data_IF_488056779675
#
_entry.id   IF_488056779675
#
_cell.length_a   1.000
_cell.length_b   1.000
_cell.length_c   1.000
_cell.angle_alpha   90.00
_cell.angle_beta   90.00
_cell.angle_gamma   90.00
#
_symmetry.space_group_name_H-M   'P 1'
#
loop_
_entity.id
_entity.type
_entity.pdbx_description
1 polymer ?
#
# COMPACT_ATOMS: atom_id res chain seq x y z
N UNK A 1 47.93 9.77 51.29
CA UNK A 1 48.20 8.41 51.77
C UNK A 1 46.54 7.35 51.35
N UNK A 2 46.72 6.58 50.68
CA UNK A 2 46.04 5.32 50.36
C UNK A 2 46.43 4.30 51.34
N UNK A 3 45.59 3.67 52.38
CA UNK A 3 45.01 1.90 51.88
C UNK A 3 43.63 1.87 51.66
N UNK A 4 43.60 0.86 50.57
CA UNK A 4 42.67 0.22 50.43
C UNK A 4 43.20 -1.29 51.36
N UNK A 5 42.10 -2.30 50.95
CA UNK A 5 40.75 -2.65 51.09
C UNK A 5 40.10 -3.80 52.20
N UNK A 6 38.80 -4.31 51.75
CA UNK A 6 38.75 -5.70 52.09
C UNK A 6 37.09 -5.86 51.45
N UNK A 7 37.03 -6.72 50.82
CA UNK A 7 35.49 -7.68 50.00
C UNK A 7 34.67 -8.44 51.36
N UNK A 8 33.72 -8.58 50.81
CA UNK A 8 32.92 -9.50 51.17
C UNK A 8 32.03 -9.60 51.98
N UNK A 9 30.26 -9.54 52.00
CA UNK A 9 29.43 -10.39 52.00
C UNK A 9 28.42 -10.61 51.01
N UNK A 10 27.93 -11.58 50.36
CA UNK A 10 26.61 -11.97 50.02
C UNK A 10 25.69 -12.11 50.91
N UNK A 11 24.12 -10.92 50.63
CA UNK A 11 23.02 -11.47 51.25
C UNK A 11 22.44 -11.61 50.56
N UNK A 12 21.71 -13.05 49.90
CA UNK A 12 20.15 -13.53 49.16
C UNK A 12 19.92 -13.44 50.30
N UNK A 13 18.52 -12.14 50.40
CA UNK A 13 17.40 -12.62 50.81
C UNK A 13 16.43 -12.04 49.74
N UNK A 14 16.20 -13.47 48.90
CA UNK A 14 14.46 -12.33 47.83
C UNK A 14 13.40 -13.70 49.10
N UNK A 15 13.13 -12.47 49.62
CA UNK A 15 11.52 -12.61 50.05
C UNK A 15 10.28 -12.86 48.61
N UNK A 16 9.88 -13.85 48.63
CA UNK A 16 8.71 -13.98 48.00
C UNK A 16 7.11 -13.12 48.60
N UNK A 17 7.10 -12.85 48.18
CA UNK A 17 4.87 -12.62 48.52
C UNK A 17 4.74 -12.81 47.46
N UNK A 18 3.92 -14.30 47.61
CA UNK A 18 2.70 -14.61 46.56
C UNK A 18 1.23 -13.60 46.25
N UNK A 19 0.99 -13.60 45.29
CA UNK A 19 -0.39 -13.01 44.93
C UNK A 19 -1.01 -11.82 45.18
N UNK A 20 -1.66 -10.58 44.51
CA UNK A 20 -2.33 -9.87 44.14
C UNK A 20 -2.55 -9.41 42.96
N UNK A 21 -3.29 -9.83 41.83
CA UNK A 21 -3.94 -8.79 40.78
C UNK A 21 -3.07 -7.97 40.23
N UNK A 22 -2.71 -7.94 38.80
CA UNK A 22 -2.51 -6.89 37.92
C UNK A 22 -1.38 -7.81 36.32
N UNK A 23 -2.02 -8.35 35.75
CA UNK A 23 -1.16 -8.62 34.38
C UNK A 23 0.09 -7.19 34.19
N UNK A 24 0.90 -7.41 34.03
CA UNK A 24 2.05 -6.53 33.19
C UNK A 24 1.06 -6.27 31.97
N UNK A 25 0.42 -5.64 31.35
CA UNK A 25 0.13 -5.58 29.87
C UNK A 25 1.25 -5.56 29.22
N UNK A 26 1.61 -6.09 28.07
CA UNK A 26 2.66 -6.09 27.44
C UNK A 26 2.31 -4.68 26.41
N UNK A 27 3.59 -3.65 26.40
CA UNK A 27 3.74 -2.84 25.84
C UNK A 27 3.58 -3.10 24.59
N UNK A 28 2.68 -2.57 23.75
CA UNK A 28 2.58 -2.05 22.53
C UNK A 28 3.97 -2.34 22.03
N UNK A 29 4.87 -3.00 21.56
CA UNK A 29 6.22 -2.88 20.74
C UNK A 29 5.09 -2.70 19.48
N UNK A 30 4.84 -1.59 19.07
CA UNK A 30 4.55 -1.57 18.09
C UNK A 30 5.51 -1.98 16.91
N UNK A 31 5.64 -3.13 16.35
CA UNK A 31 6.37 -4.01 15.33
C UNK A 31 6.49 -2.88 14.30
N UNK A 32 7.18 -1.56 13.97
CA UNK A 32 7.22 -1.45 12.60
C UNK A 32 8.24 -2.81 12.00
N UNK A 33 7.32 -3.90 11.43
CA UNK A 33 7.53 -5.06 10.74
C UNK A 33 8.43 -4.34 9.27
N UNK A 34 9.38 -3.86 9.76
CA UNK A 34 10.18 -3.84 8.47
C UNK A 34 10.39 -5.57 8.10
N UNK A 35 9.18 -6.36 8.25
CA UNK A 35 9.52 -7.41 7.20
C UNK A 35 9.81 -7.09 5.95
N UNK A 36 11.39 -7.28 5.33
CA UNK A 36 11.13 -7.71 3.56
C UNK A 36 10.24 -7.74 3.26
N UNK A 37 9.95 -6.90 1.72
CA UNK A 37 8.51 -7.03 1.15
C UNK A 37 8.98 -8.79 0.53
N UNK A 38 8.56 -9.34 1.58
CA UNK A 38 9.00 -11.45 1.12
C UNK A 38 7.48 -11.81 0.78
N UNK A 39 6.93 -11.72 -0.97
CA UNK A 39 5.89 -12.95 -0.98
C UNK A 39 4.87 -13.06 -0.76
N UNK A 40 4.04 -11.88 -0.15
CA UNK A 40 3.01 -11.94 0.34
C UNK A 40 2.13 -12.16 -1.12
N UNK A 41 1.21 -13.23 -1.09
CA UNK A 41 0.47 -13.60 -2.61
C UNK A 41 -0.46 -12.48 -3.08
N UNK A 42 -0.33 -12.64 -4.38
CA UNK A 42 -0.89 -11.33 -5.08
C UNK A 42 -2.38 -11.79 -4.60
N UNK A 43 -3.13 -10.35 -4.55
CA UNK A 43 -4.89 -10.55 -3.69
C UNK A 43 -5.49 -9.82 -4.80
N UNK A 44 -7.12 -9.60 -4.76
CA UNK A 44 -8.08 -9.46 -5.41
C UNK A 44 -8.70 -8.04 -4.70
N UNK A 45 -8.78 -6.89 -5.55
CA UNK A 45 -9.28 -5.50 -4.80
C UNK A 45 -10.65 -5.47 -5.82
N UNK A 46 -11.91 -5.81 -4.81
CA UNK A 46 -12.90 -5.52 -5.57
C UNK A 46 -13.17 -3.90 -5.71
N UNK A 47 -13.46 -3.59 -6.71
CA UNK A 47 -14.24 -2.39 -7.49
C UNK A 47 -15.73 -2.37 -7.44
N UNK A 48 -16.12 -1.97 -6.38
CA UNK A 48 -17.87 -2.28 -6.67
C UNK A 48 -18.64 -1.60 -7.80
N UNK A 49 -18.25 -0.10 -7.61
CA UNK A 49 -18.76 0.37 -9.07
C UNK A 49 -18.57 -0.02 -10.14
N UNK A 50 -17.64 -1.37 -10.88
CA UNK A 50 -16.80 -1.73 -11.84
C UNK A 50 -17.98 -2.97 -11.85
N UNK A 51 -17.99 -3.27 -10.89
CA UNK A 51 -18.70 -4.72 -10.83
C UNK A 51 -17.46 -5.40 -11.09
N UNK A 52 -16.48 -5.50 -10.55
CA UNK A 52 -14.80 -5.90 -11.18
C UNK A 52 -14.34 -6.16 -9.77
N UNK A 53 -13.06 -6.80 -10.44
CA UNK A 53 -11.83 -6.77 -9.28
C UNK A 53 -10.31 -6.54 -9.85
N UNK A 54 -9.74 -6.08 -9.20
CA UNK A 54 -8.47 -5.91 -9.53
C UNK A 54 -7.32 -6.63 -8.77
N UNK A 55 -6.93 -7.28 -9.76
CA UNK A 55 -5.33 -8.52 -9.29
C UNK A 55 -4.00 -7.37 -8.54
N UNK A 56 -3.98 -7.21 -7.66
CA UNK A 56 -2.60 -6.05 -7.06
C UNK A 56 -1.05 -7.38 -6.69
N UNK A 57 -0.07 -6.83 -6.35
CA UNK A 57 0.86 -7.84 -5.79
C UNK A 57 0.74 -7.63 -4.10
N UNK A 58 1.22 -8.59 -3.74
CA UNK A 58 0.91 -8.47 -2.02
C UNK A 58 1.19 -7.15 -1.47
N UNK A 59 2.08 -7.12 -1.53
CA UNK A 59 2.71 -5.53 -0.87
C UNK A 59 1.90 -4.72 -0.89
N UNK A 60 0.84 -4.49 -1.82
CA UNK A 60 -0.30 -3.46 -2.09
C UNK A 60 -1.07 -3.61 -0.52
N UNK A 61 -0.91 -4.52 -0.27
CA UNK A 61 -2.48 -4.96 0.69
C UNK A 61 -2.22 -3.75 2.28
N UNK A 62 -3.92 -3.31 2.63
CA UNK A 62 -3.37 -2.36 3.46
C UNK A 62 -2.73 -1.35 3.22
N UNK A 63 -1.79 -0.67 1.98
CA UNK A 63 -1.14 0.02 1.80
C UNK A 63 -1.98 1.61 1.01
N UNK A 64 -3.50 1.22 0.73
CA UNK A 64 -4.19 2.26 0.08
C UNK A 64 -5.70 2.30 0.61
N UNK A 65 -6.33 3.34 0.09
CA UNK A 65 -7.57 3.57 -0.03
C UNK A 65 -8.33 3.51 -1.54
N UNK A 66 -9.23 3.02 -2.03
CA UNK A 66 -9.60 3.30 -3.22
C UNK A 66 -10.57 4.35 -3.63
N UNK A 67 -10.67 5.45 -3.86
CA UNK A 67 -11.81 6.40 -4.14
C UNK A 67 -12.47 6.49 -5.75
N UNK A 68 -13.84 6.46 -6.09
CA UNK A 68 -14.24 6.04 -7.14
C UNK A 68 -14.93 7.82 -7.17
N UNK A 69 -14.73 8.41 -8.48
CA UNK A 69 -15.03 9.55 -8.96
C UNK A 69 -15.29 9.42 -10.72
N UNK A 70 -15.95 10.72 -10.64
CA UNK A 70 -15.85 11.42 -12.39
C UNK A 70 -14.85 11.64 -12.85
N UNK A 71 -13.92 11.44 -13.77
CA UNK A 71 -12.84 12.01 -14.40
C UNK A 71 -13.45 12.64 -15.58
N UNK A 72 -12.41 13.55 -15.99
CA UNK A 72 -12.64 14.64 -17.66
C UNK A 72 -11.11 14.69 -18.52
N UNK A 73 -10.21 13.95 -17.28
CA UNK A 73 -8.72 14.21 -17.96
C UNK A 73 -8.99 13.07 -19.21
N UNK A 74 -8.20 13.91 -20.52
CA UNK A 74 -7.90 13.35 -21.66
C UNK A 74 -9.78 12.20 -21.70
N UNK A 75 -10.57 13.26 -21.97
CA UNK A 75 -11.87 12.52 -21.81
C UNK A 75 -12.34 11.15 -21.57
N UNK A 76 -11.27 10.66 -20.56
CA UNK A 76 -11.98 9.49 -19.61
C UNK A 76 -13.50 10.40 -18.62
N UNK A 77 -13.97 9.45 -18.61
CA UNK A 77 -15.09 9.88 -17.89
C UNK A 77 -15.80 8.87 -16.45
N UNK A 78 -14.39 8.69 -15.99
CA UNK A 78 -14.44 7.71 -14.74
C UNK A 78 -13.04 7.28 -14.14
N UNK A 79 -12.61 7.88 -13.20
CA UNK A 79 -11.66 7.44 -12.69
C UNK A 79 -11.27 6.54 -11.30
N UNK A 80 -10.75 5.51 -11.09
CA UNK A 80 -10.27 4.42 -10.17
C UNK A 80 -9.40 4.70 -8.91
N UNK A 81 -9.27 5.62 -8.21
CA UNK A 81 -8.32 6.04 -7.55
C UNK A 81 -7.37 5.48 -6.53
N UNK A 82 -6.40 4.85 -6.40
CA UNK A 82 -5.76 4.62 -5.47
C UNK A 82 -4.77 5.41 -4.82
N UNK A 83 -5.24 5.85 -3.49
CA UNK A 83 -4.46 6.64 -2.75
C UNK A 83 -3.63 6.15 -1.92
N UNK A 84 -2.50 6.70 -1.42
CA UNK A 84 -2.02 6.06 -0.14
C UNK A 84 -1.91 6.22 0.91
N UNK A 85 -2.67 5.20 1.99
CA UNK A 85 -3.36 5.33 2.99
C UNK A 85 -1.78 4.72 4.05
N UNK A 86 -0.89 5.61 4.66
CA UNK A 86 -0.39 5.48 6.01
C UNK A 86 -1.53 5.11 7.05
N UNK A 87 -0.63 4.21 7.82
CA UNK A 87 -1.77 4.17 9.40
C UNK A 87 -2.78 5.41 9.73
N UNK A 88 -3.60 5.27 10.32
CA UNK A 88 -4.46 6.74 10.30
C UNK A 88 -4.14 7.62 11.94
N UNK A 89 -2.52 6.82 12.69
CA UNK A 89 -1.89 7.90 13.50
C UNK A 89 -1.16 8.15 12.72
N UNK A 90 -0.43 7.77 11.87
CA UNK A 90 0.69 8.71 11.21
C UNK A 90 0.55 10.18 10.74
N UNK A 91 -0.46 10.46 10.89
CA UNK A 91 -0.88 11.86 9.96
C UNK A 91 -0.61 12.23 8.36
N UNK A 92 0.16 11.49 8.10
CA UNK A 92 0.88 11.18 6.62
C UNK A 92 -0.29 11.29 5.47
N UNK A 93 -0.50 12.82 4.72
CA UNK A 93 -1.57 12.52 3.64
C UNK A 93 -1.63 11.73 2.72
N UNK A 94 -2.64 11.54 2.32
CA UNK A 94 -3.24 10.31 1.06
C UNK A 94 -2.30 11.06 -0.10
N UNK A 95 -1.58 10.37 -1.02
CA UNK A 95 -1.10 10.77 -2.20
C UNK A 95 -1.51 9.45 -3.35
N UNK A 96 -1.95 10.15 -4.80
CA UNK A 96 -2.27 9.30 -5.48
C UNK A 96 -0.90 8.49 -6.14
N UNK A 97 -1.14 7.22 -6.14
CA UNK A 97 -0.46 6.05 -6.94
C UNK A 97 -0.55 5.74 -7.60
N UNK A 98 -1.65 5.03 -7.47
CA UNK A 98 -2.24 4.49 -9.52
C UNK A 98 -3.63 4.87 -9.52
N UNK A 99 -3.99 4.89 -10.97
CA UNK A 99 -5.33 5.13 -11.10
C UNK A 99 -6.32 4.56 -12.45
N UNK A 100 -6.98 4.00 -12.44
CA UNK A 100 -7.68 3.03 -13.26
C UNK A 100 -8.74 4.31 -14.09
N UNK A 101 -8.56 4.64 -15.32
CA UNK A 101 -9.62 5.22 -16.52
C UNK A 101 -10.31 4.20 -16.80
N UNK A 102 -11.84 4.76 -17.13
CA UNK A 102 -12.63 4.16 -18.00
C UNK A 102 -12.86 5.28 -18.77
N UNK A 103 -12.81 5.08 -20.69
CA UNK A 103 -12.75 5.54 -21.36
C UNK A 103 -13.54 5.12 -22.41
N UNK A 104 -14.86 5.64 -23.15
CA UNK A 104 -15.02 4.69 -24.29
C UNK A 104 -14.56 4.71 -25.49
N UNK A 105 -14.54 3.56 -26.03
CA UNK A 105 -14.11 3.38 -27.03
C UNK A 105 -13.31 4.52 -28.40
N UNK A 106 -14.49 4.91 -28.73
CA UNK A 106 -14.27 6.37 -29.51
C UNK A 106 -13.07 7.37 -28.74
N UNK A 107 -13.18 7.30 -27.17
CA UNK A 107 -12.08 8.76 -26.62
C UNK A 107 -11.10 7.78 -26.77
N UNK A 108 -10.78 7.17 -25.91
CA UNK A 108 -9.39 5.94 -26.02
C UNK A 108 -8.81 6.02 -27.39
N UNK A 109 -9.37 6.04 -28.31
CA UNK A 109 -8.53 6.00 -30.32
C UNK A 109 -8.13 6.95 -29.97
N UNK A 110 -8.58 8.13 -29.74
CA UNK A 110 -8.60 9.44 -30.01
C UNK A 110 -6.80 10.10 -29.15
N UNK A 111 -7.10 9.43 -27.96
CA UNK A 111 -5.87 9.53 -26.42
C UNK A 111 -4.57 8.39 -26.58
N UNK A 112 -4.99 7.20 -27.53
CA UNK A 112 -4.10 6.40 -27.55
C UNK A 112 -2.57 7.09 -29.24
N UNK A 113 -3.28 7.68 -29.70
CA UNK A 113 -2.63 7.88 -30.90
C UNK A 113 -1.98 9.04 -30.36
N UNK A 114 -2.72 10.22 -29.44
CA UNK A 114 -2.22 11.18 -28.90
C UNK A 114 -1.09 11.28 -28.11
N UNK A 115 -0.88 9.95 -26.91
CA UNK A 115 -0.28 10.11 -25.65
C UNK A 115 0.10 8.31 -25.63
N UNK A 116 0.68 8.57 -26.06
CA UNK A 116 1.37 7.14 -26.28
C UNK A 116 2.07 6.14 -24.56
N UNK A 117 2.42 6.98 -23.81
CA UNK A 117 2.77 6.70 -22.71
C UNK A 117 2.04 7.05 -21.62
N UNK A 118 0.79 7.31 -21.44
CA UNK A 118 -0.05 7.94 -20.72
C UNK A 118 -0.49 6.73 -20.00
N UNK A 119 -0.98 5.54 -20.12
CA UNK A 119 -1.34 4.34 -19.88
C UNK A 119 -1.51 2.87 -20.43
N UNK A 120 -1.45 2.37 -19.69
CA UNK A 120 -1.58 0.75 -20.08
C UNK A 120 -2.93 0.42 -20.16
N UNK A 121 -3.21 -0.29 -21.28
CA UNK A 121 -4.92 -0.75 -21.43
C UNK A 121 -4.79 -2.40 -20.21
N UNK A 122 -5.78 -1.90 -19.22
CA UNK A 122 -6.10 -3.13 -18.32
C UNK A 122 -7.27 -4.43 -19.05
N UNK A 123 -7.94 -3.39 -19.59
CA UNK A 123 -9.19 -4.27 -19.95
C UNK A 123 -10.34 -3.63 -21.36
N UNK A 124 -10.80 -4.49 -21.83
CA UNK A 124 -12.02 -3.82 -22.31
C UNK A 124 -13.38 -4.74 -22.06
N UNK A 125 -14.16 -3.69 -21.78
CA UNK A 125 -15.89 -4.47 -21.16
C UNK A 125 -16.81 -3.28 -21.52
N UNK A 126 -18.01 -3.69 -22.11
CA UNK A 126 -19.14 -3.02 -22.01
C UNK A 126 -18.92 -1.90 -23.15
N UNK A 127 -17.95 -1.67 -24.23
CA UNK A 127 -17.66 -0.96 -24.86
C UNK A 127 -16.84 0.16 -24.12
N UNK A 128 -16.27 0.18 -23.42
CA UNK A 128 -15.29 0.33 -22.47
C UNK A 128 -14.25 0.18 -22.72
N UNK A 129 -12.67 0.75 -22.80
CA UNK A 129 -11.97 0.61 -22.36
C UNK A 129 -11.19 1.36 -20.84
N UNK A 130 -10.52 0.13 -20.11
CA UNK A 130 -10.03 0.16 -18.59
C UNK A 130 -8.40 0.42 -19.05
N UNK A 131 -8.24 1.45 -18.81
CA UNK A 131 -6.56 1.99 -18.48
C UNK A 131 -6.11 1.83 -17.39
N UNK A 132 -4.74 2.02 -17.08
CA UNK A 132 -4.06 2.28 -15.37
C UNK A 132 -2.71 2.94 -16.53
N UNK A 133 -2.69 3.96 -15.20
CA UNK A 133 -1.55 4.87 -14.82
C UNK A 133 -0.56 4.71 -13.75
N UNK A 134 0.48 4.81 -13.26
CA UNK A 134 0.94 5.28 -11.76
C UNK A 134 1.18 6.07 -11.68
N UNK A 135 2.48 6.31 -10.47
CA UNK A 135 2.86 7.63 -9.94
C UNK A 135 4.46 7.20 -10.61
N UNK A 136 5.77 8.15 -11.17
CA UNK A 136 6.68 7.18 -11.56
C UNK A 136 7.73 7.56 -10.67
N UNK A 137 7.30 8.74 -9.35
CA UNK A 137 8.25 8.86 -8.55
C UNK A 137 7.52 9.06 -7.12
N UNK A 138 8.19 8.77 -6.15
CA UNK A 138 6.95 8.58 -4.26
C UNK A 138 7.09 9.91 -4.41
N UNK A 139 5.59 10.40 -4.12
CA UNK A 139 5.10 11.61 -3.92
C UNK A 139 5.84 12.38 -2.28
N UNK A 140 6.17 11.39 -1.72
CA UNK A 140 6.68 11.62 0.02
C UNK A 140 8.05 11.77 0.16
N UNK A 141 8.84 12.72 0.81
CA UNK A 141 10.09 13.09 1.07
C UNK A 141 11.23 11.90 0.86
N UNK A 142 12.36 12.09 0.20
CA UNK A 142 13.11 11.11 0.34
C UNK A 142 13.57 10.88 1.77
N UNK A 143 14.21 9.25 1.93
CA UNK A 143 14.42 9.14 3.22
C UNK A 143 12.81 8.41 4.39
N UNK A 144 12.18 9.00 3.89
CA UNK A 144 10.77 8.59 4.80
C UNK A 144 10.12 7.50 4.88
N UNK A 145 9.60 6.74 5.87
CA UNK A 145 8.85 5.32 5.49
C UNK A 145 8.36 5.65 4.40
N UNK A 146 7.10 6.13 4.19
CA UNK A 146 6.52 6.05 3.34
C UNK A 146 7.36 6.37 2.18
N UNK A 147 7.82 7.01 1.75
CA UNK A 147 8.80 6.82 0.17
C UNK A 147 9.31 5.20 0.27
N UNK A 148 9.86 4.72 1.19
CA UNK A 148 10.35 2.74 0.94
C UNK A 148 9.07 2.25 0.55
N UNK A 149 8.01 2.48 1.14
CA UNK A 149 6.90 1.59 1.31
C UNK A 149 6.32 1.98 0.15
N UNK A 150 6.49 3.12 -0.75
CA UNK A 150 5.60 3.67 -1.76
C UNK A 150 6.81 2.87 -3.21
N UNK A 151 7.87 3.30 -2.71
CA UNK A 151 9.01 2.41 -3.90
C UNK A 151 8.86 0.69 -4.12
N UNK A 152 8.24 -0.13 -2.76
CA UNK A 152 8.33 -1.03 -2.89
C UNK A 152 7.19 -1.61 -3.76
N UNK A 153 5.60 -0.58 -3.27
CA UNK A 153 4.74 -1.04 -3.97
C UNK A 153 4.98 -0.21 -5.69
N UNK A 154 5.34 -0.02 -6.09
CA UNK A 154 5.83 0.73 -7.29
C UNK A 154 6.18 -0.61 -8.38
N UNK A 155 7.57 -0.92 -7.52
CA UNK A 155 8.37 -2.02 -8.08
C UNK A 155 7.61 -3.31 -8.39
N UNK A 156 7.11 -3.55 -7.36
CA UNK A 156 5.93 -4.74 -7.44
C UNK A 156 4.63 -4.71 -8.60
N UNK A 157 4.64 -3.52 -9.02
CA UNK A 157 3.67 -3.81 -10.18
C UNK A 157 4.38 -3.62 -11.52
N UNK A 158 5.98 -3.23 -11.49
CA UNK A 158 6.81 -3.26 -12.96
C UNK A 158 7.26 -4.46 -12.81
N UNK A 159 7.38 -5.23 -11.83
CA UNK A 159 7.62 -6.14 -11.90
C UNK A 159 6.99 -7.20 -12.57
N UNK A 160 7.37 -8.50 -13.49
CA UNK A 160 6.74 -9.44 -14.37
C UNK A 160 6.31 -10.42 -13.22
N UNK A 161 6.01 -10.58 -12.24
CA UNK A 161 6.21 -11.61 -11.37
C UNK A 161 4.22 -11.68 -10.59
N UNK A 162 3.70 -10.77 -10.93
CA UNK A 162 2.17 -10.71 -10.39
C UNK A 162 1.61 -10.02 -11.92
N UNK A 163 0.56 -10.50 -12.12
CA UNK A 163 -0.25 -10.20 -13.30
C UNK A 163 -1.54 -9.32 -13.04
N UNK A 164 -1.09 -7.71 -12.83
CA UNK A 164 -2.02 -6.81 -12.94
C UNK A 164 -2.75 -6.45 -13.98
N UNK A 165 -4.08 -7.03 -13.31
CA UNK A 165 -5.02 -7.60 -14.50
C UNK A 165 -6.72 -6.87 -13.26
N UNK A 166 -7.42 -6.30 -14.58
CA UNK A 166 -9.12 -6.37 -14.34
C UNK A 166 -10.04 -7.38 -14.59
N UNK A 167 -11.01 -8.08 -13.68
CA UNK A 167 -11.59 -8.96 -14.18
C UNK A 167 -13.12 -8.87 -13.74
N UNK A 168 -14.08 -8.61 -14.39
CA UNK A 168 -15.64 -7.77 -14.52
C UNK A 168 -16.08 -9.23 -14.16
N UNK A 169 -16.92 -8.92 -12.57
CA UNK A 169 -18.06 -10.39 -12.33
C UNK A 169 -18.60 -10.31 -13.45
N UNK A 170 -19.40 -11.50 -13.44
CA UNK A 170 -20.46 -12.10 -14.38
C UNK A 170 -21.58 -11.70 -13.73
N UNK A 171 -22.41 -10.76 -14.82
CA UNK A 171 -23.55 -10.47 -14.22
C UNK A 171 -24.66 -11.50 -14.31
#
# INVERSE_FOLDING_TARGET
MRPTPRLTTLLLLAALPALACGKPEPKSEVAVATTPAVDLPPFQQEIASLNAEVTLPGVWRYGYKVVDRPDTLYGAHRAVEFLYAADTASGVPPRLLMVIRAYTRAQWDKVRESQKDLAKVLAEHGGEVYTFSIVTASPYPVGTPSTLRVDQMMMALIGERTPFKLTFKKG
#
